data_IF_130806131914
#
_entry.id   IF_130806131914
#
_cell.length_a   1.000
_cell.length_b   1.000
_cell.length_c   1.000
_cell.angle_alpha   90.00
_cell.angle_beta   90.00
_cell.angle_gamma   90.00
#
_symmetry.space_group_name_H-M   'P 1'
#
loop_
_entity.id
_entity.type
_entity.pdbx_description
1 polymer ?
#
# COMPACT_ATOMS: atom_id res chain seq x y z
N UNK A 1 -11.05 13.95 -33.52
CA UNK A 1 -12.26 15.59 -33.51
C UNK A 1 -11.37 16.60 -33.04
N UNK A 2 -10.85 17.19 -33.95
CA UNK A 2 -10.49 18.73 -33.92
C UNK A 2 -11.04 19.69 -33.24
N UNK A 3 -10.69 20.46 -31.86
CA UNK A 3 -11.08 21.29 -31.31
C UNK A 3 -11.50 22.53 -32.56
N UNK A 4 -12.68 23.04 -32.88
CA UNK A 4 -12.97 24.06 -34.03
C UNK A 4 -12.52 25.59 -33.31
N UNK A 5 -11.74 26.03 -33.31
CA UNK A 5 -10.45 26.70 -33.08
C UNK A 5 -10.67 27.62 -34.21
N UNK A 6 -12.19 27.50 -35.33
CA UNK A 6 -12.52 28.85 -36.26
C UNK A 6 -13.17 29.79 -35.62
N UNK A 7 -13.30 30.70 -35.56
CA UNK A 7 -14.56 31.86 -34.89
C UNK A 7 -15.14 31.85 -36.00
N UNK A 8 -16.70 31.31 -35.58
CA UNK A 8 -17.89 31.30 -36.16
C UNK A 8 -18.35 32.30 -36.48
N UNK A 9 -18.29 32.35 -37.53
CA UNK A 9 -19.35 34.14 -38.49
C UNK A 9 -20.49 33.87 -38.36
N UNK A 10 -21.26 35.09 -37.77
CA UNK A 10 -22.94 35.10 -37.23
C UNK A 10 -23.39 35.87 -38.23
N UNK A 11 -24.29 35.55 -39.02
CA UNK A 11 -25.12 36.61 -39.68
C UNK A 11 -26.47 36.73 -39.52
N UNK A 12 -27.00 35.26 -38.99
CA UNK A 12 -28.57 35.20 -38.84
C UNK A 12 -29.02 34.92 -37.15
N UNK A 13 -29.94 35.34 -36.59
CA UNK A 13 -30.52 34.10 -35.20
C UNK A 13 -30.55 33.52 -35.25
N UNK A 14 -30.52 32.30 -36.30
CA UNK A 14 -30.15 30.88 -36.42
C UNK A 14 -28.93 30.72 -36.27
N UNK A 15 -28.04 31.28 -36.55
CA UNK A 15 -26.68 31.11 -36.66
C UNK A 15 -25.79 31.27 -35.12
N UNK A 16 -26.71 32.07 -34.38
CA UNK A 16 -26.16 32.88 -32.86
C UNK A 16 -26.74 31.34 -31.93
N UNK A 17 -28.18 30.64 -31.94
CA UNK A 17 -28.66 29.50 -31.52
C UNK A 17 -27.50 28.50 -31.78
N UNK A 18 -27.51 28.34 -33.17
CA UNK A 18 -26.22 27.28 -33.46
C UNK A 18 -24.74 27.18 -32.75
N UNK A 19 -24.29 28.46 -32.45
CA UNK A 19 -22.99 28.94 -32.20
C UNK A 19 -23.46 28.79 -30.38
N UNK A 20 -24.19 29.11 -29.84
CA UNK A 20 -24.19 29.01 -28.50
C UNK A 20 -24.67 27.47 -27.70
N UNK A 21 -24.91 26.85 -28.63
CA UNK A 21 -25.00 25.22 -28.90
C UNK A 21 -23.79 25.01 -28.35
N UNK A 22 -23.01 24.95 -29.66
CA UNK A 22 -21.85 24.50 -29.98
C UNK A 22 -20.54 24.97 -28.44
N UNK A 23 -20.83 26.15 -28.47
CA UNK A 23 -20.30 26.48 -27.42
C UNK A 23 -20.12 25.65 -25.92
N UNK A 24 -21.34 25.79 -25.70
CA UNK A 24 -22.03 24.82 -24.65
C UNK A 24 -21.27 23.08 -24.70
N UNK A 25 -21.40 22.72 -25.88
CA UNK A 25 -20.73 21.31 -25.97
C UNK A 25 -19.24 21.27 -25.78
N UNK A 26 -18.55 22.28 -26.33
CA UNK A 26 -16.86 22.66 -25.96
C UNK A 26 -16.67 22.65 -24.78
N UNK A 27 -17.59 23.41 -24.23
CA UNK A 27 -17.44 23.74 -22.59
C UNK A 27 -17.53 22.48 -22.01
N UNK A 28 -18.47 21.38 -22.16
CA UNK A 28 -18.81 20.42 -21.44
C UNK A 28 -17.97 19.03 -22.14
N UNK A 29 -17.44 18.78 -23.10
CA UNK A 29 -16.20 18.23 -23.81
C UNK A 29 -15.11 18.76 -23.01
N UNK A 30 -14.59 20.45 -22.84
CA UNK A 30 -13.72 20.27 -22.11
C UNK A 30 -13.46 19.99 -20.79
N UNK A 31 -14.04 20.21 -20.61
CA UNK A 31 -14.58 19.96 -19.13
C UNK A 31 -14.32 18.19 -18.11
N UNK A 32 -15.14 17.10 -19.20
CA UNK A 32 -15.01 15.92 -19.34
C UNK A 32 -13.30 15.47 -19.29
N UNK A 33 -12.49 15.89 -20.68
CA UNK A 33 -11.12 15.79 -21.23
C UNK A 33 -9.94 16.20 -19.85
N UNK A 34 -10.54 17.86 -19.42
CA UNK A 34 -9.92 18.24 -18.08
C UNK A 34 -10.09 17.16 -16.93
N UNK A 35 -10.68 16.68 -16.49
CA UNK A 35 -11.24 15.97 -15.15
C UNK A 35 -10.63 14.61 -15.32
N UNK A 36 -9.21 14.68 -14.87
CA UNK A 36 -8.82 13.19 -14.58
C UNK A 36 -9.47 12.79 -13.59
N UNK A 37 -9.49 11.47 -13.61
CA UNK A 37 -10.26 10.14 -12.72
C UNK A 37 -9.17 10.65 -11.59
N UNK A 38 -9.08 11.26 -10.56
CA UNK A 38 -8.36 11.06 -8.92
C UNK A 38 -8.63 9.77 -8.84
N UNK A 39 -7.39 8.94 -9.21
CA UNK A 39 -6.84 7.56 -8.51
C UNK A 39 -7.62 7.75 -6.39
N UNK A 40 -8.57 6.95 -6.26
CA UNK A 40 -8.68 7.17 -4.47
C UNK A 40 -7.45 6.78 -4.10
N UNK A 41 -7.28 7.94 -3.18
CA UNK A 41 -6.33 7.87 -2.44
C UNK A 41 -6.15 6.29 -1.31
N UNK A 42 -5.04 5.64 -1.35
CA UNK A 42 -5.19 4.51 -0.70
C UNK A 42 -5.60 5.00 0.53
N UNK A 43 -6.95 4.57 0.98
CA UNK A 43 -7.46 5.19 2.33
C UNK A 43 -6.01 4.42 3.38
N UNK A 44 -5.41 5.33 3.89
CA UNK A 44 -4.79 3.96 5.13
C UNK A 44 -5.69 3.68 5.70
N UNK A 45 -5.66 2.20 6.29
CA UNK A 45 -6.77 1.34 6.23
C UNK A 45 -6.88 2.07 8.33
N UNK A 46 -8.35 2.46 7.78
CA UNK A 46 -8.73 3.54 9.21
C UNK A 46 -8.85 2.24 10.48
N UNK A 47 -7.52 2.54 11.45
CA UNK A 47 -7.89 1.40 12.35
C UNK A 47 -8.65 1.73 13.68
N UNK A 48 -9.65 2.50 13.40
CA UNK A 48 -10.70 3.04 14.30
C UNK A 48 -10.17 3.57 15.44
N UNK A 49 -10.92 3.69 16.80
CA UNK A 49 -10.47 4.77 18.00
C UNK A 49 -9.22 4.18 18.20
N UNK A 50 -7.81 4.31 17.77
CA UNK A 50 -6.44 3.24 18.66
C UNK A 50 -6.45 4.44 19.30
N UNK A 51 -6.04 4.16 20.73
CA UNK A 51 -5.41 5.57 21.50
C UNK A 51 -3.93 5.42 21.28
N UNK A 52 -3.54 6.04 20.38
CA UNK A 52 -2.21 5.96 19.44
C UNK A 52 -1.59 7.41 20.63
N UNK A 53 -2.33 8.45 20.37
CA UNK A 53 -1.81 9.97 21.05
C UNK A 53 -1.56 9.59 22.49
N UNK A 54 -2.81 9.13 23.28
CA UNK A 54 -2.62 8.82 24.47
C UNK A 54 -1.18 7.68 25.21
N UNK A 55 -1.18 6.77 24.01
CA UNK A 55 0.01 6.15 24.12
C UNK A 55 1.63 6.65 23.79
N UNK A 56 1.37 7.78 22.82
CA UNK A 56 2.63 8.27 22.94
C UNK A 56 3.01 9.20 23.66
N UNK A 57 1.93 9.82 24.64
CA UNK A 57 2.19 10.80 25.89
C UNK A 57 2.43 10.73 26.82
N UNK A 58 1.81 9.17 26.94
CA UNK A 58 2.23 8.03 28.07
C UNK A 58 3.62 7.88 28.45
N UNK A 59 3.93 7.33 26.87
CA UNK A 59 5.65 6.88 26.61
C UNK A 59 6.86 7.79 27.38
N UNK A 60 6.11 9.12 26.32
CA UNK A 60 6.76 10.19 26.79
C UNK A 60 7.30 10.94 28.20
N UNK A 61 6.25 10.49 28.99
CA UNK A 61 6.28 10.88 30.07
C UNK A 61 6.56 9.81 30.86
N UNK A 62 6.71 8.59 30.28
CA UNK A 62 7.21 7.72 31.63
C UNK A 62 8.92 7.69 31.47
N UNK A 63 9.41 7.91 30.52
CA UNK A 63 10.76 8.78 29.76
C UNK A 63 11.66 9.47 30.54
N UNK A 64 10.84 10.85 30.40
CA UNK A 64 10.92 12.39 31.39
C UNK A 64 10.95 11.81 32.76
N UNK A 65 9.82 11.56 33.67
CA UNK A 65 10.01 11.09 34.67
C UNK A 65 10.88 9.80 35.39
N UNK A 66 11.25 8.55 34.81
CA UNK A 66 11.56 7.89 35.30
C UNK A 66 10.85 6.88 36.01
N UNK A 67 9.55 7.24 36.74
CA UNK A 67 8.78 7.00 37.91
C UNK A 67 8.49 5.10 37.51
N UNK A 68 8.15 4.45 38.47
CA UNK A 68 7.57 3.14 37.68
C UNK A 68 6.27 3.16 37.71
N UNK A 69 5.28 4.52 38.34
CA UNK A 69 3.80 4.53 38.01
C UNK A 69 3.56 4.90 36.20
N UNK A 70 4.61 5.58 35.85
CA UNK A 70 4.15 6.38 34.70
C UNK A 70 4.60 5.59 33.70
N UNK A 71 5.57 4.01 34.19
CA UNK A 71 5.94 3.00 33.08
C UNK A 71 4.99 2.37 33.08
N UNK A 72 4.22 1.89 34.06
CA UNK A 72 2.93 0.98 34.34
C UNK A 72 2.13 1.39 33.54
N UNK A 73 1.74 2.78 33.43
CA UNK A 73 0.90 3.56 32.25
C UNK A 73 0.72 3.09 30.79
N UNK A 74 2.57 3.56 30.57
CA UNK A 74 2.35 3.34 29.53
C UNK A 74 2.97 2.13 29.14
N UNK A 75 2.78 1.01 29.57
CA UNK A 75 2.90 -0.25 29.09
C UNK A 75 1.29 -0.90 28.92
N UNK A 76 0.18 -0.39 29.78
CA UNK A 76 -1.02 -0.86 29.81
C UNK A 76 -1.63 -0.37 28.41
N UNK A 77 -0.97 1.25 28.33
CA UNK A 77 -1.69 1.93 26.85
C UNK A 77 -1.46 1.06 26.00
N UNK A 78 -0.03 0.81 25.57
CA UNK A 78 1.26 -0.28 24.36
C UNK A 78 0.11 -1.17 24.25
N UNK A 79 -0.01 -1.77 25.65
CA UNK A 79 -0.86 -3.27 25.13
C UNK A 79 -2.01 -3.40 24.60
N UNK A 80 -2.82 -2.15 25.04
CA UNK A 80 -4.45 -1.97 24.56
C UNK A 80 -4.15 -1.51 23.17
N UNK A 81 -3.19 -0.35 22.58
CA UNK A 81 -2.69 -0.27 21.17
C UNK A 81 -2.59 -1.92 20.85
N UNK A 82 -2.02 -2.29 21.14
CA UNK A 82 -1.12 -3.86 20.44
C UNK A 82 -2.15 -4.73 19.93
N UNK A 83 -3.20 -5.25 21.02
CA UNK A 83 -4.88 -5.73 21.17
C UNK A 83 -5.41 -5.28 19.95
N UNK A 84 -5.78 -3.66 20.11
CA UNK A 84 -6.62 -3.37 18.82
C UNK A 84 -6.37 -3.86 17.79
N UNK A 85 -4.32 -3.12 17.40
CA UNK A 85 -3.70 -3.54 16.43
C UNK A 85 -3.97 -5.14 15.91
N UNK A 86 -4.23 -6.21 16.75
CA UNK A 86 -4.04 -7.54 16.30
C UNK A 86 -5.51 -7.93 16.18
N UNK A 87 -6.64 -7.44 16.61
CA UNK A 87 -7.59 -7.49 16.66
C UNK A 87 -8.08 -6.82 15.20
N UNK A 88 -7.76 -5.95 14.55
CA UNK A 88 -7.83 -4.93 13.61
C UNK A 88 -7.66 -6.05 12.51
N UNK A 89 -5.98 -6.41 12.68
CA UNK A 89 -5.26 -7.36 11.70
C UNK A 89 -6.49 -8.82 11.58
N UNK A 90 -6.78 -9.27 12.13
CA UNK A 90 -7.68 -10.61 12.63
C UNK A 90 -9.17 -10.43 11.44
N UNK A 91 -9.63 -8.85 11.66
CA UNK A 91 -10.54 -8.68 11.48
C UNK A 91 -10.98 -8.98 9.73
N UNK A 92 -9.15 -7.93 9.58
CA UNK A 92 -9.21 -7.48 8.11
C UNK A 92 -9.00 -8.83 7.51
N UNK A 93 -7.66 -10.06 7.81
CA UNK A 93 -7.55 -11.05 7.47
C UNK A 93 -8.58 -12.05 6.83
N UNK A 94 -10.13 -12.28 8.34
CA UNK A 94 -11.38 -12.73 8.16
C UNK A 94 -11.69 -11.97 6.92
N UNK A 95 -12.24 -10.74 6.74
CA UNK A 95 -12.83 -10.53 5.77
C UNK A 95 -11.90 -10.99 4.25
N UNK A 96 -10.82 -10.70 4.25
CA UNK A 96 -10.12 -11.34 2.85
C UNK A 96 -10.23 -12.48 2.75
N UNK A 97 -10.00 -13.40 3.70
CA UNK A 97 -10.42 -15.29 3.45
C UNK A 97 -11.93 -15.22 2.85
N UNK A 98 -12.89 -14.71 3.33
CA UNK A 98 -14.15 -14.11 3.51
C UNK A 98 -14.34 -14.15 2.03
N UNK A 99 -13.88 -13.17 1.05
CA UNK A 99 -14.09 -12.75 -0.19
C UNK A 99 -13.64 -13.53 -0.91
N UNK A 100 -12.65 -14.90 -0.80
CA UNK A 100 -12.20 -15.52 -1.57
C UNK A 100 -13.35 -16.49 -2.10
N UNK A 101 -12.39 -16.26 -3.57
CA UNK A 101 -13.32 -17.45 -4.34
C UNK A 101 -12.73 -18.56 -5.11
N UNK A 102 -12.90 -19.59 -5.48
CA UNK A 102 -12.67 -20.33 -6.32
C UNK A 102 -12.49 -19.96 -7.77
N UNK A 103 -13.33 -19.46 -8.22
CA UNK A 103 -13.94 -19.29 -9.49
C UNK A 103 -13.18 -18.19 -10.07
N UNK A 104 -12.02 -17.29 -8.91
CA UNK A 104 -11.89 -16.22 -9.82
C UNK A 104 -10.34 -16.23 -9.57
N UNK A 105 -9.70 -17.77 -9.20
CA UNK A 105 -8.63 -18.11 -9.24
C UNK A 105 -7.40 -17.13 -7.77
N UNK A 106 -8.42 -16.43 -7.02
CA UNK A 106 -7.98 -15.70 -5.92
C UNK A 106 -7.45 -16.49 -5.00
N UNK A 107 -8.83 -17.74 -4.93
CA UNK A 107 -7.77 -18.75 -3.87
C UNK A 107 -6.50 -19.34 -4.04
N UNK A 108 -6.18 -19.76 -5.34
CA UNK A 108 -4.95 -20.37 -5.88
C UNK A 108 -4.18 -19.66 -5.62
N UNK A 109 -3.89 -18.41 -5.89
CA UNK A 109 -2.88 -17.16 -5.64
C UNK A 109 -2.16 -16.53 -4.01
N UNK A 110 -3.47 -16.90 -3.19
CA UNK A 110 -3.11 -16.70 -1.87
C UNK A 110 -2.67 -17.84 -1.62
N UNK A 111 -3.25 -19.54 -1.97
CA UNK A 111 -2.16 -20.69 -1.59
C UNK A 111 -0.87 -20.23 -1.51
N UNK A 112 -0.62 -19.70 -3.22
CA UNK A 112 0.70 -19.47 -3.75
C UNK A 112 1.63 -18.74 -2.58
N UNK A 113 0.61 -17.62 -2.94
CA UNK A 113 1.43 -16.62 -1.82
C UNK A 113 2.27 -17.03 -0.50
N UNK A 114 1.20 -18.16 0.25
CA UNK A 114 1.08 -18.61 1.47
C UNK A 114 2.29 -19.54 1.58
N UNK A 115 2.14 -20.70 0.74
CA UNK A 115 3.44 -21.78 0.47
C UNK A 115 4.58 -20.83 0.25
N UNK A 116 4.70 -19.88 -0.78
CA UNK A 116 6.18 -19.22 -1.05
C UNK A 116 7.01 -18.26 -0.11
N UNK A 117 7.16 -18.63 1.02
CA UNK A 117 8.12 -18.50 2.04
C UNK A 117 9.62 -18.50 1.34
N UNK A 118 10.04 -17.43 0.74
CA UNK A 118 11.51 -17.25 0.56
C UNK A 118 12.18 -17.65 2.10
N UNK A 119 12.85 -18.68 2.04
CA UNK A 119 13.92 -19.12 3.09
C UNK A 119 14.91 -18.40 2.92
N UNK A 120 15.58 -17.78 3.87
CA UNK A 120 17.26 -17.16 3.12
C UNK A 120 17.96 -18.46 2.39
N UNK A 121 18.48 -17.90 1.46
CA UNK A 121 19.45 -18.87 1.14
C UNK A 121 20.58 -19.23 1.83
N UNK A 122 20.71 -20.22 2.36
CA UNK A 122 22.07 -20.25 3.88
C UNK A 122 23.53 -19.87 3.31
N UNK A 123 23.83 -19.66 4.22
CA UNK A 123 25.15 -18.83 4.03
C UNK A 123 26.21 -19.90 3.18
N UNK A 124 27.55 -19.76 2.12
CA UNK A 124 28.04 -20.94 1.94
C UNK A 124 29.69 -21.02 2.82
N UNK A 125 29.61 -21.90 2.69
CA UNK A 125 30.81 -22.53 3.59
C UNK A 125 31.74 -23.21 2.77
N UNK A 126 32.77 -23.04 3.31
CA UNK A 126 34.26 -23.96 2.35
C UNK A 126 34.52 -24.21 4.05
N UNK A 127 35.59 -25.01 3.70
CA UNK A 127 36.68 -25.84 4.71
C UNK A 127 36.91 -25.19 6.00
N UNK A 128 37.13 -23.72 6.01
CA UNK A 128 37.51 -22.86 7.16
C UNK A 128 36.19 -22.35 7.59
N UNK A 129 35.02 -22.52 6.92
CA UNK A 129 33.74 -21.36 7.26
C UNK A 129 33.00 -20.78 6.41
N UNK A 130 32.48 -19.75 7.06
CA UNK A 130 31.79 -18.86 5.91
C UNK A 130 32.66 -18.18 4.86
N UNK A 131 32.10 -17.98 4.21
CA UNK A 131 32.87 -17.57 2.74
C UNK A 131 32.14 -16.52 1.96
N UNK A 132 33.14 -15.39 2.09
CA UNK A 132 32.78 -14.00 1.70
C UNK A 132 33.43 -13.74 0.43
N UNK A 133 34.77 -13.99 0.13
CA UNK A 133 35.26 -13.54 -1.15
C UNK A 133 34.83 -14.54 -2.65
N UNK A 134 35.38 -13.73 -3.70
CA UNK A 134 34.64 -14.37 -4.56
C UNK A 134 35.70 -15.49 -5.42
N UNK A 135 36.53 -15.22 -4.91
CA UNK A 135 37.58 -16.97 -4.96
C UNK A 135 37.61 -17.66 -4.28
N UNK A 136 37.08 -17.44 -2.85
CA UNK A 136 37.23 -18.54 -1.86
C UNK A 136 35.70 -19.15 -2.30
N UNK A 137 34.44 -18.77 -2.34
CA UNK A 137 33.12 -19.21 -3.08
C UNK A 137 33.52 -19.67 -4.55
N UNK A 138 34.33 -19.69 -4.82
CA UNK A 138 34.71 -20.45 -6.50
C UNK A 138 35.27 -21.86 -6.06
N UNK A 139 35.69 -21.99 -4.88
CA UNK A 139 36.71 -23.43 -4.29
C UNK A 139 35.57 -24.00 -3.64
N UNK A 140 34.98 -23.24 -3.11
CA UNK A 140 33.80 -23.85 -2.06
C UNK A 140 32.63 -24.66 -2.60
N UNK A 141 32.11 -24.23 -3.87
CA UNK A 141 31.62 -24.51 -5.31
C UNK A 141 32.78 -25.87 -5.64
N UNK A 142 33.85 -25.56 -6.10
CA UNK A 142 34.78 -26.74 -6.32
C UNK A 142 34.20 -27.92 -5.56
N UNK A 143 34.54 -27.68 -4.76
CA UNK A 143 34.72 -29.04 -3.68
C UNK A 143 33.29 -29.49 -3.41
N UNK A 144 32.58 -28.95 -3.64
CA UNK A 144 30.60 -29.80 -3.94
C UNK A 144 30.87 -30.60 -5.07
N UNK A 145 31.60 -29.77 -6.17
CA UNK A 145 31.14 -30.53 -7.14
C UNK A 145 31.93 -31.66 -8.27
N UNK A 146 33.58 -31.37 -7.33
CA UNK A 146 34.28 -32.78 -7.58
C UNK A 146 34.11 -34.08 -6.74
N UNK A 147 33.26 -34.72 -7.37
CA UNK A 147 32.17 -35.84 -7.02
C UNK A 147 33.58 -36.73 -7.50
#
# INVERSE_FOLDING_TARGET
MQGSTAIPRIETTDDLEAAVVCLETDIRTALERSTTETREVRQANYIGEIPLESQRAAGRRALRSGAPEHRRIANQLTRRVSAALDEHRQETWRRFVESLNPRDNSLWKTQKALKTRRRPVPLLHGEQGIVHTNRDKAEAFADTLEL
#
